data_IF_267946979105
#
_entry.id   IF_267946979105
#
_cell.length_a   1.000
_cell.length_b   1.000
_cell.length_c   1.000
_cell.angle_alpha   90.00
_cell.angle_beta   90.00
_cell.angle_gamma   90.00
#
_symmetry.space_group_name_H-M   'P 1'
#
loop_
_entity.id
_entity.type
_entity.pdbx_description
1 polymer ?
#
# COMPACT_ATOMS: atom_id res chain seq x y z
N UNK A 1 6.80 -5.58 13.87
CA UNK A 1 7.28 -4.69 13.09
C UNK A 1 6.16 -5.56 11.85
N UNK A 2 5.37 -4.43 11.52
CA UNK A 2 4.65 -4.87 10.02
C UNK A 2 5.70 -4.25 8.99
N UNK A 3 6.07 -5.59 8.03
CA UNK A 3 6.36 -4.90 6.51
C UNK A 3 4.71 -4.02 5.80
N UNK A 4 5.32 -2.75 5.31
CA UNK A 4 4.42 -2.02 4.79
C UNK A 4 5.03 -1.56 3.28
N UNK A 5 3.75 -1.71 2.38
CA UNK A 5 4.41 -1.39 1.04
C UNK A 5 4.11 0.11 0.78
N UNK A 6 4.81 1.04 0.51
CA UNK A 6 5.16 2.24 -0.29
C UNK A 6 5.86 1.89 -1.74
N UNK A 7 4.77 1.62 -2.98
CA UNK A 7 5.22 1.19 -3.90
C UNK A 7 4.39 2.43 -4.88
N UNK A 8 5.32 3.06 -5.40
CA UNK A 8 4.78 3.82 -6.65
C UNK A 8 4.56 3.40 -7.50
N UNK A 9 3.93 2.44 -8.03
CA UNK A 9 3.75 1.75 -9.23
C UNK A 9 2.89 2.48 -10.66
N UNK A 10 4.27 1.79 -11.86
CA UNK A 10 3.31 2.18 -13.35
C UNK A 10 3.26 0.96 -14.03
N UNK A 11 1.89 1.51 -14.52
CA UNK A 11 1.84 0.82 -15.54
C UNK A 11 2.27 0.44 -17.14
N UNK A 12 2.65 -0.53 -17.17
CA UNK A 12 2.71 -1.42 -18.97
C UNK A 12 1.44 -2.52 -19.46
N UNK A 13 1.54 -2.36 -20.73
CA UNK A 13 1.16 -3.55 -21.45
C UNK A 13 2.17 -4.05 -22.59
N UNK A 14 1.79 -5.55 -23.22
CA UNK A 14 3.35 -5.55 -24.03
C UNK A 14 3.03 -6.52 -25.81
N UNK A 15 3.88 -6.12 -26.29
CA UNK A 15 4.53 -7.31 -27.16
C UNK A 15 4.40 -7.34 -29.03
N UNK A 16 5.38 -7.08 -29.86
CA UNK A 16 5.49 -7.58 -31.05
C UNK A 16 4.74 -7.03 -32.45
N UNK A 17 5.97 -7.19 -33.37
CA UNK A 17 6.09 -6.01 -34.42
C UNK A 17 5.69 -7.22 -36.11
N UNK A 18 5.29 -6.37 -36.76
CA UNK A 18 6.40 -5.51 -37.88
C UNK A 18 5.56 -4.64 -38.38
N UNK A 19 6.20 -3.32 -39.21
CA UNK A 19 6.00 -2.62 -40.29
C UNK A 19 4.80 -1.35 -40.65
N UNK A 20 5.20 0.08 -40.88
CA UNK A 20 5.28 0.90 -41.79
C UNK A 20 4.95 2.11 -41.06
N UNK A 21 6.40 3.50 -41.23
CA UNK A 21 6.67 4.35 -41.87
C UNK A 21 6.18 5.34 -40.52
N UNK A 22 6.85 6.70 -40.48
CA UNK A 22 7.12 7.68 -39.68
C UNK A 22 5.57 8.36 -39.32
N UNK A 23 5.54 8.63 -37.92
CA UNK A 23 4.68 9.59 -37.64
C UNK A 23 5.36 10.58 -36.75
N UNK A 24 4.86 12.00 -36.59
CA UNK A 24 5.58 13.33 -36.10
C UNK A 24 5.43 13.07 -34.74
N UNK A 25 6.81 13.03 -33.95
CA UNK A 25 6.35 13.06 -32.25
C UNK A 25 5.79 14.19 -31.37
N UNK A 26 4.64 14.27 -31.24
CA UNK A 26 3.84 14.55 -30.12
C UNK A 26 2.77 13.47 -29.51
N UNK A 27 3.37 13.66 -27.96
CA UNK A 27 2.49 13.11 -26.72
C UNK A 27 3.02 11.81 -26.31
N UNK A 28 4.56 11.97 -25.74
CA UNK A 28 4.94 10.74 -24.55
C UNK A 28 4.24 11.16 -23.85
N UNK A 29 3.44 10.11 -23.09
CA UNK A 29 3.47 9.76 -21.40
C UNK A 29 4.75 9.49 -21.25
N UNK A 30 5.00 10.16 -20.09
CA UNK A 30 6.11 9.52 -19.85
C UNK A 30 6.38 8.06 -19.35
N UNK A 31 7.62 7.49 -19.85
CA UNK A 31 7.95 6.58 -19.82
C UNK A 31 8.07 5.76 -17.98
N UNK A 32 7.33 4.82 -17.39
CA UNK A 32 7.55 4.63 -15.74
C UNK A 32 9.10 4.32 -15.35
N UNK A 33 9.62 4.63 -16.18
CA UNK A 33 10.80 4.40 -15.37
C UNK A 33 11.63 5.60 -15.24
N UNK A 34 11.28 7.04 -15.85
CA UNK A 34 12.14 8.18 -15.75
C UNK A 34 11.73 8.95 -14.66
N UNK A 35 12.35 8.39 -13.69
CA UNK A 35 12.17 8.93 -12.36
C UNK A 35 12.88 10.43 -11.84
N UNK A 36 12.98 11.38 -12.77
CA UNK A 36 13.26 12.19 -12.92
C UNK A 36 12.35 13.43 -12.56
N UNK A 37 11.47 13.17 -12.48
CA UNK A 37 9.89 13.56 -11.95
C UNK A 37 9.93 13.38 -10.58
N UNK A 38 10.13 12.06 -10.07
CA UNK A 38 10.00 11.53 -8.78
C UNK A 38 10.61 12.66 -8.27
N UNK A 39 11.93 12.70 -8.22
CA UNK A 39 13.12 13.63 -7.56
C UNK A 39 12.48 14.89 -7.36
N UNK A 40 11.68 15.94 -8.64
CA UNK A 40 11.48 17.00 -8.16
C UNK A 40 10.01 17.36 -7.06
N UNK A 41 9.41 15.93 -6.76
CA UNK A 41 8.59 16.02 -5.79
C UNK A 41 8.56 15.38 -4.18
N UNK A 42 10.12 14.78 -4.16
CA UNK A 42 10.31 14.69 -2.54
C UNK A 42 10.88 16.15 -2.26
N UNK A 43 10.59 16.18 -0.86
CA UNK A 43 11.19 17.05 0.03
C UNK A 43 12.56 18.10 -0.54
N UNK A 44 12.46 18.69 -0.72
CA UNK A 44 13.74 19.21 -0.86
C UNK A 44 14.84 20.06 0.47
N UNK A 45 14.08 20.31 1.46
CA UNK A 45 14.64 20.05 2.97
C UNK A 45 15.06 19.27 3.49
N UNK A 46 16.47 18.54 3.40
CA UNK A 46 16.70 18.22 4.64
C UNK A 46 16.84 17.93 6.21
N UNK A 47 16.53 19.04 6.42
CA UNK A 47 16.37 19.18 8.05
C UNK A 47 15.09 19.32 8.55
N UNK A 48 13.87 18.44 7.84
CA UNK A 48 12.85 17.88 7.92
C UNK A 48 12.95 16.61 8.53
N UNK A 49 12.88 16.54 9.77
CA UNK A 49 13.42 15.56 10.67
C UNK A 49 12.36 14.36 11.18
N UNK A 50 11.96 13.78 9.82
CA UNK A 50 10.46 12.84 9.93
C UNK A 50 11.09 11.71 10.60
N UNK A 51 11.30 11.66 11.94
CA UNK A 51 12.05 10.86 12.65
C UNK A 51 11.02 9.22 12.98
N UNK A 52 11.70 8.46 11.70
CA UNK A 52 10.56 7.22 12.07
C UNK A 52 11.42 6.12 12.35
N UNK A 53 12.22 6.25 13.51
CA UNK A 53 13.94 5.59 13.77
C UNK A 53 13.57 4.02 13.65
N UNK A 54 12.25 3.42 13.59
CA UNK A 54 11.78 1.98 13.59
C UNK A 54 11.51 1.62 12.28
N UNK A 55 11.69 2.66 11.50
CA UNK A 55 11.52 2.22 9.66
C UNK A 55 12.70 1.84 9.09
N UNK A 56 12.99 1.16 8.37
CA UNK A 56 14.23 0.57 7.19
C UNK A 56 13.58 0.13 6.42
N UNK A 57 14.17 0.37 4.87
CA UNK A 57 13.98 -0.02 3.95
C UNK A 57 14.94 -1.22 3.32
N UNK A 58 14.52 -2.56 3.99
CA UNK A 58 15.67 -3.98 3.37
C UNK A 58 15.85 -3.77 1.93
N UNK A 59 16.99 -4.06 1.54
CA UNK A 59 17.36 -4.35 0.62
C UNK A 59 18.24 -5.75 0.22
N UNK A 60 18.74 -5.55 1.47
CA UNK A 60 19.62 -6.95 1.35
C UNK A 60 19.71 -7.48 2.66
N UNK A 61 20.31 -9.11 3.11
CA UNK A 61 20.40 -9.83 4.37
C UNK A 61 18.99 -10.89 4.55
N UNK A 62 19.36 -11.25 5.74
CA UNK A 62 18.13 -11.80 6.39
C UNK A 62 16.94 -10.92 6.67
N UNK A 63 15.63 -11.01 6.40
CA UNK A 63 14.25 -10.46 6.69
C UNK A 63 14.40 -10.30 8.42
N UNK A 64 15.20 -11.12 8.92
CA UNK A 64 14.75 -11.66 10.48
C UNK A 64 15.42 -10.53 11.32
N UNK A 65 16.41 -9.79 10.60
CA UNK A 65 17.39 -8.71 11.45
C UNK A 65 16.69 -7.52 11.43
N UNK A 66 15.49 -7.20 11.05
CA UNK A 66 14.59 -6.44 10.77
C UNK A 66 13.64 -6.15 11.35
N UNK A 67 13.03 -7.61 11.88
CA UNK A 67 11.66 -8.02 12.13
C UNK A 67 11.85 -8.70 13.39
N UNK A 68 10.57 -8.94 14.37
CA UNK A 68 10.54 -9.10 15.17
C UNK A 68 9.44 -10.51 15.54
N UNK A 69 8.59 -10.23 14.58
CA UNK A 69 7.67 -11.54 14.57
C UNK A 69 8.14 -12.17 13.06
N UNK A 70 8.20 -13.74 12.68
CA UNK A 70 8.07 -14.36 11.28
C UNK A 70 6.88 -14.21 10.73
N UNK A 71 7.34 -13.86 9.27
CA UNK A 71 5.81 -14.30 8.06
C UNK A 71 5.97 -15.22 7.57
N UNK A 72 4.56 -16.11 7.50
CA UNK A 72 4.46 -17.03 7.35
C UNK A 72 3.82 -16.91 5.70
N UNK A 73 4.61 -17.92 4.79
CA UNK A 73 4.38 -17.82 3.67
C UNK A 73 2.91 -18.30 3.13
N UNK A 74 1.32 -18.51 2.64
CA UNK A 74 0.77 -18.87 2.56
C UNK A 74 -0.07 -19.26 1.01
N UNK A 75 0.63 -18.68 0.08
CA UNK A 75 0.30 -18.20 -1.32
C UNK A 75 1.36 -18.87 -2.37
N UNK A 76 0.71 -20.20 -2.57
CA UNK A 76 1.12 -20.88 -4.21
C UNK A 76 1.33 -20.38 -5.04
N UNK A 77 0.24 -19.67 -5.67
CA UNK A 77 0.48 -18.17 -6.57
C UNK A 77 1.30 -17.63 -6.80
N UNK A 78 1.96 -16.97 -5.63
CA UNK A 78 3.29 -16.19 -5.42
C UNK A 78 4.56 -16.28 -5.03
N UNK A 79 4.51 -17.75 -5.17
CA UNK A 79 5.60 -18.74 -5.42
C UNK A 79 5.36 -19.92 -5.09
N UNK A 80 5.48 -20.90 -6.20
CA UNK A 80 5.62 -22.08 -5.96
C UNK A 80 6.09 -22.99 -4.75
N UNK A 81 5.43 -22.85 -4.06
CA UNK A 81 5.87 -24.34 -3.26
C UNK A 81 5.01 -25.73 -3.09
N UNK A 82 6.24 -26.28 -3.16
CA UNK A 82 5.40 -27.83 -2.98
C UNK A 82 4.64 -27.84 -2.05
N UNK A 83 3.58 -28.09 -1.99
CA UNK A 83 2.39 -28.07 -0.82
C UNK A 83 2.72 -28.46 0.65
N UNK A 84 3.82 -29.10 0.74
CA UNK A 84 4.21 -29.51 1.78
C UNK A 84 5.20 -28.62 2.54
N UNK A 85 5.84 -27.28 2.23
CA UNK A 85 7.01 -26.49 2.48
C UNK A 85 6.36 -25.14 2.57
N UNK A 86 6.07 -25.21 3.92
CA UNK A 86 6.14 -23.60 4.94
C UNK A 86 7.32 -23.52 4.39
N UNK A 87 7.89 -21.98 3.86
CA UNK A 87 9.31 -20.83 3.75
C UNK A 87 8.85 -20.00 5.08
N UNK A 88 10.08 -20.12 6.08
CA UNK A 88 10.24 -19.23 7.08
C UNK A 88 10.78 -18.30 5.94
N UNK A 89 10.05 -16.99 5.47
CA UNK A 89 10.68 -16.06 5.01
C UNK A 89 11.99 -14.79 5.80
N UNK A 90 11.46 -14.91 7.40
CA UNK A 90 12.87 -14.45 7.82
C UNK A 90 14.18 -15.13 7.69
N UNK A 91 14.71 -16.17 7.24
CA UNK A 91 15.30 -16.44 6.81
C UNK A 91 15.96 -15.85 5.62
N UNK A 92 15.16 -15.51 4.71
CA UNK A 92 15.32 -15.11 3.03
C UNK A 92 16.17 -13.79 3.48
N UNK A 93 16.86 -13.56 1.98
CA UNK A 93 17.21 -12.47 1.87
C UNK A 93 16.32 -11.60 1.20
N UNK A 94 16.30 -10.51 2.01
CA UNK A 94 15.48 -8.94 1.53
C UNK A 94 15.28 -8.54 0.19
N UNK A 95 16.25 -8.89 -0.86
CA UNK A 95 16.30 -8.49 -1.99
C UNK A 95 15.13 -9.17 -2.74
N UNK A 96 14.97 -10.32 -2.16
CA UNK A 96 13.25 -10.56 -2.90
C UNK A 96 12.33 -9.79 -2.58
N UNK A 97 12.21 -9.21 -1.64
CA UNK A 97 10.72 -7.92 -1.78
C UNK A 97 11.10 -6.69 -2.75
N UNK A 98 12.02 -6.84 -3.53
CA UNK A 98 12.39 -6.18 -4.47
C UNK A 98 11.54 -6.28 -5.80
N UNK A 99 11.14 -7.48 -5.80
CA UNK A 99 10.12 -8.17 -6.98
C UNK A 99 8.49 -7.81 -6.18
N UNK A 100 8.45 -7.41 -5.04
CA UNK A 100 6.85 -7.25 -4.89
C UNK A 100 6.92 -5.81 -4.68
N UNK A 101 8.04 -4.98 -4.95
CA UNK A 101 8.47 -3.29 -4.69
C UNK A 101 7.89 -3.06 -2.98
N UNK A 102 8.02 -4.30 -1.91
CA UNK A 102 7.26 -4.06 -1.02
C UNK A 102 8.75 -4.25 0.54
N UNK A 103 9.63 -3.53 0.57
CA UNK A 103 10.56 -3.54 1.08
C UNK A 103 10.78 -2.47 2.53
N UNK A 104 9.83 -2.05 2.94
CA UNK A 104 10.27 -0.99 4.03
C UNK A 104 9.44 -2.05 4.84
N UNK A 105 10.17 -2.71 6.13
CA UNK A 105 9.87 -2.56 7.78
C UNK A 105 9.52 -1.07 8.49
N UNK A 106 8.53 -1.56 9.35
CA UNK A 106 7.99 -0.15 10.32
C UNK A 106 7.36 -1.17 11.44
N UNK A 107 6.74 -0.05 12.12
CA UNK A 107 5.78 -0.39 13.00
C UNK A 107 4.15 -0.06 12.29
N UNK A 108 3.42 -0.61 13.08
CA UNK A 108 1.71 -0.22 12.61
C UNK A 108 1.47 1.24 12.96
N UNK A 109 2.76 1.62 14.40
CA UNK A 109 2.39 3.19 14.97
C UNK A 109 2.91 4.34 13.75
N UNK A 110 4.37 4.18 13.70
CA UNK A 110 4.88 5.13 12.74
C UNK A 110 4.69 4.79 11.16
N UNK A 111 3.74 4.07 10.82
CA UNK A 111 2.62 3.98 9.35
C UNK A 111 1.83 4.71 9.70
N UNK A 112 0.95 4.37 10.79
CA UNK A 112 -0.12 5.43 10.94
C UNK A 112 0.17 6.54 10.97
N UNK A 113 1.07 7.32 11.71
CA UNK A 113 1.86 8.57 11.54
C UNK A 113 2.32 9.42 10.87
N UNK A 114 2.71 7.83 9.64
CA UNK A 114 3.64 8.90 8.18
C UNK A 114 2.56 8.98 7.63
N UNK A 115 0.85 8.30 7.47
CA UNK A 115 -0.15 8.33 7.05
C UNK A 115 -0.89 10.01 7.69
N UNK A 116 -0.61 10.21 8.54
CA UNK A 116 -1.13 11.84 9.25
C UNK A 116 -0.35 13.09 8.65
N UNK A 117 0.85 12.39 9.10
CA UNK A 117 1.45 13.64 8.87
C UNK A 117 1.60 13.78 6.89
N UNK A 118 1.17 12.98 6.03
CA UNK A 118 1.37 12.97 4.76
C UNK A 118 -0.44 13.21 4.45
N UNK A 119 -1.12 12.93 4.74
CA UNK A 119 -2.60 13.36 4.17
C UNK A 119 -3.19 14.54 5.26
N UNK A 120 -2.84 14.47 6.51
CA UNK A 120 -3.64 15.10 7.41
C UNK A 120 -2.91 16.62 7.97
N UNK A 121 -1.96 16.67 8.04
CA UNK A 121 -0.75 17.19 8.69
C UNK A 121 -0.01 18.04 7.34
N UNK A 122 0.05 17.18 5.98
CA UNK A 122 0.48 17.76 4.99
C UNK A 122 2.02 18.71 5.34
N UNK A 123 2.70 17.87 6.03
CA UNK A 123 4.34 17.78 6.41
C UNK A 123 5.06 16.50 5.80
N UNK A 124 4.90 15.77 5.20
CA UNK A 124 5.88 15.22 4.15
C UNK A 124 6.12 15.66 2.88
N UNK A 125 5.31 16.27 2.06
CA UNK A 125 5.31 16.71 1.13
C UNK A 125 4.62 17.79 0.23
N UNK A 126 5.05 18.59 -0.67
CA UNK A 126 3.35 19.75 -0.78
C UNK A 126 2.47 20.02 -1.27
N UNK A 127 1.17 20.59 -0.81
CA UNK A 127 0.42 20.42 -1.29
C UNK A 127 0.32 20.01 -2.72
N UNK A 128 0.79 20.63 -3.81
CA UNK A 128 0.69 20.19 -5.24
C UNK A 128 0.69 18.44 -5.25
N UNK A 129 1.31 17.98 -4.61
CA UNK A 129 2.01 16.27 -4.36
C UNK A 129 1.24 15.79 -4.20
N UNK A 130 0.39 16.15 -2.77
CA UNK A 130 -0.35 15.19 -1.90
C UNK A 130 -1.55 15.70 -3.03
N UNK A 131 -1.94 16.32 -3.37
CA UNK A 131 -3.42 16.77 -4.49
C UNK A 131 -3.02 15.72 -5.75
N UNK A 132 -1.70 15.78 -6.25
CA UNK A 132 -1.93 14.98 -7.35
C UNK A 132 -1.80 12.91 -6.95
N UNK A 133 -1.42 13.25 -5.85
CA UNK A 133 -1.42 11.34 -5.23
C UNK A 133 -2.91 10.87 -5.08
N UNK A 134 -4.07 12.35 -5.09
CA UNK A 134 -5.02 12.29 -4.18
C UNK A 134 -6.07 11.95 -5.77
N UNK A 135 -4.97 12.32 -6.94
CA UNK A 135 -6.60 11.90 -8.19
C UNK A 135 -6.53 10.59 -8.62
N UNK A 136 -7.82 9.69 -7.73
CA UNK A 136 -7.53 9.18 -8.01
C UNK A 136 -8.98 8.47 -9.29
N UNK A 137 -8.38 7.34 -10.17
CA UNK A 137 -8.99 7.21 -11.40
C UNK A 137 -9.08 5.36 -10.99
N UNK A 138 -9.79 4.67 -11.49
CA UNK A 138 -10.43 3.61 -11.66
C UNK A 138 -9.30 3.04 -12.37
N UNK A 139 -8.26 1.42 -11.92
CA UNK A 139 -7.45 0.99 -12.15
C UNK A 139 -7.64 0.83 -13.42
N UNK A 140 -6.74 0.76 -14.81
CA UNK A 140 -7.04 0.37 -16.09
C UNK A 140 -6.73 -1.16 -16.27
N UNK A 141 -6.13 -1.53 -15.61
CA UNK A 141 -5.21 -2.78 -15.93
C UNK A 141 -4.98 -3.52 -14.43
N UNK A 142 -4.80 -4.53 -14.50
CA UNK A 142 -4.30 -5.79 -13.79
C UNK A 142 -5.92 -6.37 -12.60
N UNK A 143 -5.53 -6.67 -11.17
CA UNK A 143 -6.24 -7.55 -10.51
C UNK A 143 -7.31 -6.14 -10.10
N UNK A 144 -7.19 -4.88 -9.79
CA UNK A 144 -8.03 -4.30 -9.58
C UNK A 144 -8.91 -3.45 -10.50
N UNK A 145 -8.94 -4.11 -11.98
CA UNK A 145 -9.35 -3.24 -13.02
C UNK A 145 -10.52 -2.64 -12.63
N UNK A 146 -10.72 -1.50 -13.23
CA UNK A 146 -12.65 -0.79 -12.90
C UNK A 146 -12.90 -0.89 -11.56
N UNK A 147 -12.37 -1.52 -10.30
CA UNK A 147 -13.05 -1.55 -9.30
C UNK A 147 -12.32 -0.82 -8.17
N UNK A 148 -10.45 -0.10 -8.19
CA UNK A 148 -9.65 -0.15 -7.05
C UNK A 148 -9.69 1.54 -7.67
N UNK A 149 -10.51 2.45 -7.53
CA UNK A 149 -9.16 3.94 -7.64
C UNK A 149 -8.19 4.42 -6.71
N UNK A 150 -7.60 4.62 -7.90
CA UNK A 150 -6.14 4.18 -7.70
C UNK A 150 -5.29 5.93 -8.16
N UNK A 151 -4.56 6.56 -7.36
CA UNK A 151 -3.60 7.89 -7.70
C UNK A 151 -2.19 7.46 -7.48
N UNK A 152 -1.08 8.22 -7.27
CA UNK A 152 0.20 8.28 -7.39
C UNK A 152 0.41 7.68 -6.03
N UNK A 153 0.19 6.39 -5.73
CA UNK A 153 0.85 5.73 -4.30
C UNK A 153 -0.50 5.59 -2.92
N UNK A 154 -1.81 6.15 -3.55
CA UNK A 154 -2.57 5.85 -2.74
C UNK A 154 -3.83 5.14 -3.48
N UNK A 155 -4.63 4.35 -2.82
CA UNK A 155 -6.16 3.59 -3.66
C UNK A 155 -7.19 4.51 -2.37
N UNK A 156 -8.15 4.39 -2.86
CA UNK A 156 -9.30 4.30 -2.25
C UNK A 156 -10.07 3.16 -1.95
N UNK A 157 -9.82 2.76 -1.01
CA UNK A 157 -10.58 1.61 -0.24
C UNK A 157 -11.71 1.12 0.49
N UNK A 158 -12.37 -0.08 0.65
CA UNK A 158 -13.43 -0.13 1.39
C UNK A 158 -13.21 -1.75 1.67
N UNK A 159 -13.83 -1.73 3.36
CA UNK A 159 -13.60 -3.30 3.59
C UNK A 159 -14.81 -4.13 3.05
N UNK A 160 -16.12 -3.37 2.79
CA UNK A 160 -16.91 -4.18 2.04
C UNK A 160 -16.43 -4.92 0.10
N UNK A 161 -16.70 -5.73 -0.20
CA UNK A 161 -16.04 -5.94 -1.67
C UNK A 161 -17.78 -5.99 -2.65
N UNK A 162 -18.76 -5.72 -1.65
CA UNK A 162 -20.22 -5.20 -2.48
C UNK A 162 -20.10 -3.86 -3.50
N UNK A 163 -19.59 -2.99 -3.15
CA UNK A 163 -19.61 -1.92 -4.18
C UNK A 163 -18.15 -0.98 -3.94
N UNK A 164 -18.40 -0.47 -5.06
CA UNK A 164 -16.95 0.63 -5.40
C UNK A 164 -16.60 1.28 -4.25
N UNK A 165 -15.68 1.60 -3.84
CA UNK A 165 -15.60 2.40 -2.65
C UNK A 165 -15.65 3.89 -2.88
N UNK A 166 -16.21 4.54 -2.48
CA UNK A 166 -16.89 6.25 -2.18
C UNK A 166 -15.88 6.86 -1.33
N UNK A 167 -15.23 8.11 -1.15
CA UNK A 167 -14.55 8.93 -0.31
C UNK A 167 -15.52 9.62 0.79
N UNK A 168 -15.21 9.10 2.10
CA UNK A 168 -16.45 9.60 2.89
C UNK A 168 -17.74 8.81 3.38
N UNK A 169 -17.59 7.99 2.65
CA UNK A 169 -18.18 6.61 3.48
C UNK A 169 -17.64 5.88 4.66
N UNK A 170 -18.37 5.24 5.00
CA UNK A 170 -18.01 4.07 6.60
C UNK A 170 -17.49 3.17 5.53
N UNK A 171 -16.57 2.44 6.09
CA UNK A 171 -15.35 1.62 5.72
C UNK A 171 -14.44 1.90 4.77
N UNK A 172 -15.00 3.34 4.57
CA UNK A 172 -14.09 3.53 3.16
C UNK A 172 -12.84 4.31 3.86
N UNK A 173 -11.82 4.43 3.31
CA UNK A 173 -10.32 4.97 3.76
C UNK A 173 -9.29 5.04 2.45
N UNK A 174 -8.77 6.82 2.30
CA UNK A 174 -7.78 6.30 1.65
C UNK A 174 -6.22 6.37 1.83
N UNK A 175 -5.48 5.34 1.35
CA UNK A 175 -4.04 5.01 1.52
C UNK A 175 -4.06 3.43 1.12
N UNK A 176 -2.89 2.51 1.56
CA UNK A 176 -2.19 1.84 0.77
C UNK A 176 -2.28 0.50 1.28
N UNK A 177 -2.88 -0.73 0.29
CA UNK A 177 -2.62 -2.29 0.91
C UNK A 177 -1.13 -2.88 0.92
N UNK A 178 -0.75 -3.64 1.61
CA UNK A 178 0.71 -4.03 1.36
C UNK A 178 0.89 -5.42 1.22
N UNK A 179 0.96 -6.38 0.01
CA UNK A 179 0.84 -7.70 0.19
C UNK A 179 2.75 -8.25 -0.53
N UNK A 180 2.89 -8.90 0.63
CA UNK A 180 4.74 -9.55 0.40
C UNK A 180 4.56 -11.13 0.76
N UNK A 181 5.95 -11.81 0.65
CA UNK A 181 6.10 -13.27 0.44
C UNK A 181 5.40 -13.64 1.91
N UNK A 182 5.18 -12.93 3.10
CA UNK A 182 4.74 -13.25 4.09
C UNK A 182 4.00 -12.38 5.11
N UNK A 183 3.79 -11.04 4.47
CA UNK A 183 3.22 -10.61 5.30
C UNK A 183 1.94 -9.80 3.94
N UNK A 184 0.59 -9.65 5.15
CA UNK A 184 -0.29 -8.72 5.04
C UNK A 184 -0.55 -7.33 5.19
N UNK A 185 -0.97 -6.13 5.09
CA UNK A 185 -0.62 -4.99 5.57
C UNK A 185 -2.22 -4.07 4.95
N UNK A 186 -2.55 -3.21 5.94
CA UNK A 186 -3.38 -2.00 5.32
C UNK A 186 -3.15 -0.58 6.60
N UNK A 187 -3.36 0.42 5.91
CA UNK A 187 -3.14 2.06 6.41
C UNK A 187 -3.64 2.24 5.38
N UNK A 188 -3.90 3.87 6.18
CA UNK A 188 -4.73 4.66 5.92
C UNK A 188 -5.38 5.63 6.55
N UNK A 189 -5.70 6.94 5.91
CA UNK A 189 -6.55 7.79 6.62
C UNK A 189 -8.43 7.50 6.11
N UNK A 190 -9.10 6.95 7.68
CA UNK A 190 -10.23 6.56 8.01
C UNK A 190 -10.94 8.53 7.13
N UNK A 191 -11.99 8.69 7.08
CA UNK A 191 -12.03 10.42 6.52
C UNK A 191 -13.04 10.79 7.33
N UNK A 192 -14.22 10.02 8.50
CA UNK A 192 -15.20 10.11 9.23
C UNK A 192 -14.84 9.98 10.47
N UNK A 193 -13.74 9.45 11.43
CA UNK A 193 -13.06 9.94 11.85
C UNK A 193 -11.68 10.64 12.22
N UNK A 194 -11.39 11.38 11.28
CA UNK A 194 -10.34 11.87 10.94
C UNK A 194 -9.19 11.79 11.52
N UNK A 195 -8.83 10.40 11.24
CA UNK A 195 -7.79 9.52 12.03
C UNK A 195 -7.24 8.04 11.48
N UNK A 196 -5.55 8.17 11.38
CA UNK A 196 -5.03 7.44 10.30
C UNK A 196 -4.99 5.66 11.41
N UNK A 197 -4.81 4.35 10.55
CA UNK A 197 -4.38 3.58 11.08
C UNK A 197 -3.64 2.69 10.31
N UNK A 198 -2.80 1.80 10.81
CA UNK A 198 -2.39 0.79 10.29
C UNK A 198 -2.24 -0.18 11.07
N UNK A 199 -2.51 -1.29 10.05
CA UNK A 199 -2.22 -3.08 10.80
C UNK A 199 -1.40 -4.24 9.72
N UNK A 200 -1.54 -4.96 10.30
CA UNK A 200 -0.41 -6.21 9.38
C UNK A 200 -0.52 -7.48 10.06
N UNK A 201 -0.74 -8.36 9.68
CA UNK A 201 -0.54 -9.90 9.53
C UNK A 201 0.29 -10.54 8.90
N UNK A 202 1.04 -11.69 9.78
CA UNK A 202 2.38 -12.02 9.31
C UNK A 202 2.17 -13.47 8.76
N UNK A 203 0.73 -13.39 7.81
CA UNK A 203 0.86 -14.30 7.03
C UNK A 203 0.22 -13.67 5.82
N UNK A 204 0.83 -14.30 4.49
CA UNK A 204 0.12 -13.86 2.99
C UNK A 204 -1.11 -14.82 2.64
N UNK A 205 -1.19 -15.67 3.53
CA UNK A 205 -2.68 -16.64 3.02
C UNK A 205 -3.62 -16.66 2.80
N UNK A 206 -4.50 -14.98 3.35
CA UNK A 206 -5.98 -14.60 3.44
C UNK A 206 -5.85 -13.30 3.09
N UNK A 207 -5.99 -12.73 2.31
CA UNK A 207 -5.91 -11.25 1.65
C UNK A 207 -7.25 -10.32 2.43
N UNK A 208 -8.64 -11.45 2.55
CA UNK A 208 -9.73 -11.02 2.66
C UNK A 208 -9.80 -11.02 4.25
N UNK A 209 -8.88 -11.54 4.91
CA UNK A 209 -9.03 -11.14 6.32
C UNK A 209 -8.40 -9.99 7.06
N UNK A 210 -7.33 -9.68 6.09
CA UNK A 210 -6.38 -8.31 6.60
C UNK A 210 -7.87 -7.23 6.00
N UNK A 211 -7.77 -7.25 4.67
CA UNK A 211 -8.22 -5.36 3.73
C UNK A 211 -10.24 -5.56 4.34
N UNK A 212 -10.53 -6.98 4.38
CA UNK A 212 -12.00 -7.06 4.84
C UNK A 212 -12.21 -7.04 6.45
N UNK A 213 -11.93 -7.88 6.98
CA UNK A 213 -12.69 -8.14 8.23
C UNK A 213 -11.73 -7.41 9.38
N UNK A 214 -10.38 -7.62 9.20
CA UNK A 214 -9.84 -6.93 10.35
C UNK A 214 -9.23 -5.46 10.22
N UNK A 215 -9.50 -4.86 9.04
CA UNK A 215 -9.64 -3.32 9.04
C UNK A 215 -11.07 -2.68 9.24
N UNK A 216 -12.07 -3.56 9.17
CA UNK A 216 -13.71 -3.42 9.23
C UNK A 216 -14.11 -3.48 10.72
N UNK A 217 -13.58 -4.48 11.25
CA UNK A 217 -13.47 -4.22 13.17
C UNK A 217 -12.90 -3.07 13.88
N UNK A 218 -11.74 -2.50 13.05
CA UNK A 218 -10.70 -1.79 13.72
C UNK A 218 -11.81 -0.26 13.29
N UNK A 219 -12.30 -0.03 11.56
CA UNK A 219 -13.05 1.20 11.97
C UNK A 219 -14.08 1.37 13.12
N UNK A 220 -14.73 0.16 13.16
CA UNK A 220 -16.29 -0.32 14.35
C UNK A 220 -15.95 0.25 15.31
N UNK A 221 -14.92 -0.18 15.95
CA UNK A 221 -14.30 -0.62 16.87
C UNK A 221 -13.75 1.46 17.05
N UNK A 222 -13.25 1.97 16.23
CA UNK A 222 -12.54 3.30 16.65
C UNK A 222 -13.53 3.98 16.34
N UNK A 223 -14.80 3.66 15.83
CA UNK A 223 -16.14 4.58 15.28
C UNK A 223 -16.73 5.07 16.65
N UNK A 224 -16.64 3.33 17.74
CA UNK A 224 -17.48 3.60 19.09
C UNK A 224 -17.16 4.18 20.10
N UNK A 225 -15.23 4.22 20.11
CA UNK A 225 -15.05 4.78 21.01
C UNK A 225 -14.28 6.13 21.24
N UNK A 226 -13.98 6.46 19.94
CA UNK A 226 -13.42 8.10 19.27
C UNK A 226 -15.18 8.90 19.70
N UNK A 227 -16.17 8.52 18.50
CA UNK A 227 -16.98 9.00 18.68
C UNK A 227 -18.39 8.72 19.40
N UNK A 228 -18.46 7.90 20.30
CA UNK A 228 -19.69 6.97 20.65
C UNK A 228 -20.75 6.72 19.78
N UNK A 229 -20.55 5.86 18.62
CA UNK A 229 -21.14 5.95 17.27
C UNK A 229 -21.11 4.29 16.96
N UNK A 230 -21.71 3.50 16.95
CA UNK A 230 -22.13 1.74 16.76
C UNK A 230 -22.50 1.92 15.20
N UNK A 231 -21.34 1.81 14.46
CA UNK A 231 -22.06 1.50 13.05
C UNK A 231 -21.75 0.04 12.80
N UNK A 232 -22.18 -0.53 11.95
CA UNK A 232 -22.48 -1.47 11.35
C UNK A 232 -21.92 -1.79 10.15
N UNK A 233 -20.81 -2.47 9.99
CA UNK A 233 -19.83 -2.37 8.19
C UNK A 233 -20.13 -4.25 8.93
N UNK A 234 -19.90 -4.57 7.05
CA UNK A 234 -20.43 -6.03 6.56
C UNK A 234 -18.98 -6.73 6.47
N UNK A 235 -17.83 -6.72 7.37
CA UNK A 235 -16.79 -7.20 7.50
C UNK A 235 -16.42 -8.42 6.85
N UNK A 236 -15.63 -8.76 5.74
CA UNK A 236 -15.19 -10.02 5.34
C UNK A 236 -15.98 -10.17 3.82
N UNK A 237 -17.60 -8.97 3.66
CA UNK A 237 -18.49 -9.55 2.42
C UNK A 237 -19.68 -9.75 3.07
#
# INVERSE_FOLDING_TARGET
LGLVLLALQPTGGSMQTPVIGPMPAHGGSPAWWDMTELRSILPKDPERNLSFPRSTFLSRGPISEATTIFGRHGKPTLWPLDNDHVIDIGAQDASILGWVCGNLASTTEEVARFFWELLVERTILSDDSIEYMSRLEPLGLGWGRGHISYGSGLMLKQTSWAHTAKYGEWGAYLGHGGNTYGFLSEQGLIPQLNATFSVVANSNADDLFVAGVLTCQIIAVASEEVLGRNIRLPCGG
#
